data_IF_572586328309
#
_entry.id   IF_572586328309
#
_cell.length_a   1.000
_cell.length_b   1.000
_cell.length_c   1.000
_cell.angle_alpha   90.00
_cell.angle_beta   90.00
_cell.angle_gamma   90.00
#
_symmetry.space_group_name_H-M   'P 1'
#
loop_
_entity.id
_entity.type
_entity.pdbx_description
1 polymer ?
#
# COMPACT_ATOMS: atom_id res chain seq x y z
N UNK A 1 -16.26 52.41 61.93
CA UNK A 1 -15.12 51.52 62.13
C UNK A 1 -15.39 50.09 61.92
N UNK A 2 -14.76 49.55 60.86
CA UNK A 2 -15.12 47.94 60.33
C UNK A 2 -16.14 48.13 59.36
N UNK A 3 -16.87 47.80 58.47
CA UNK A 3 -15.78 46.48 58.13
C UNK A 3 -16.31 45.98 56.33
N UNK A 4 -15.55 45.84 56.12
CA UNK A 4 -14.97 45.26 54.63
C UNK A 4 -16.20 43.86 54.37
N UNK A 5 -16.59 44.15 52.40
CA UNK A 5 -16.63 43.23 51.78
C UNK A 5 -16.74 43.97 50.84
N UNK A 6 -15.48 43.14 50.08
CA UNK A 6 -14.97 42.56 48.82
C UNK A 6 -15.54 43.01 47.62
N UNK A 7 -14.82 44.04 46.79
CA UNK A 7 -15.14 44.31 45.34
C UNK A 7 -14.32 42.89 44.50
N UNK A 8 -16.05 42.22 43.74
CA UNK A 8 -15.28 41.03 42.68
C UNK A 8 -15.31 41.86 41.91
N UNK A 9 -14.35 41.58 40.85
CA UNK A 9 -14.01 42.42 39.67
C UNK A 9 -14.85 41.90 38.41
N UNK A 10 -15.40 42.97 37.86
CA UNK A 10 -16.45 42.90 36.31
C UNK A 10 -15.39 43.02 35.09
N UNK A 11 -14.97 41.70 34.65
CA UNK A 11 -14.24 41.85 34.01
C UNK A 11 -14.90 41.21 32.65
N UNK A 12 -15.48 41.90 31.73
CA UNK A 12 -16.47 41.59 30.63
C UNK A 12 -15.89 40.27 29.48
N UNK A 13 -16.92 39.64 30.02
CA UNK A 13 -17.27 38.42 29.19
C UNK A 13 -18.33 38.60 28.32
N UNK A 14 -17.69 38.69 26.70
CA UNK A 14 -18.19 38.57 25.68
C UNK A 14 -19.74 38.11 25.46
N UNK A 15 -20.63 38.28 25.80
CA UNK A 15 -21.92 37.74 25.54
C UNK A 15 -22.48 36.32 24.60
N UNK A 16 -21.49 35.60 24.69
CA UNK A 16 -22.08 34.64 23.69
C UNK A 16 -23.22 34.36 23.88
N UNK A 17 -24.28 34.44 22.56
CA UNK A 17 -25.85 34.48 22.13
C UNK A 17 -25.76 33.21 20.83
N UNK A 18 -26.20 32.34 20.84
CA UNK A 18 -26.38 31.08 19.97
C UNK A 18 -27.51 30.97 19.54
N UNK A 19 -27.78 31.16 18.42
CA UNK A 19 -28.64 30.57 17.39
C UNK A 19 -28.64 29.37 17.33
N UNK A 20 -30.11 28.73 17.52
CA UNK A 20 -29.91 27.43 16.90
C UNK A 20 -30.31 27.04 15.13
N UNK A 21 -30.72 28.33 14.74
CA UNK A 21 -30.81 28.21 13.38
C UNK A 21 -29.44 28.58 12.60
N UNK A 22 -28.38 29.18 13.14
CA UNK A 22 -27.23 29.57 12.05
C UNK A 22 -25.90 29.03 13.06
N UNK A 23 -25.15 29.38 12.29
CA UNK A 23 -23.90 28.54 12.65
C UNK A 23 -23.58 29.09 13.48
N UNK A 24 -22.62 28.97 14.70
CA UNK A 24 -22.23 29.70 16.00
C UNK A 24 -20.70 29.90 15.16
N UNK A 25 -20.01 29.51 13.98
CA UNK A 25 -18.57 29.59 14.25
C UNK A 25 -18.53 30.76 12.79
N UNK A 26 -19.42 30.80 11.62
CA UNK A 26 -19.51 31.67 10.71
C UNK A 26 -21.01 32.86 10.46
N UNK A 27 -21.63 32.07 11.50
CA UNK A 27 -22.71 33.03 11.49
C UNK A 27 -24.23 32.99 10.51
N UNK A 28 -23.88 32.55 9.25
CA UNK A 28 -24.78 32.08 8.15
C UNK A 28 -26.05 30.55 8.57
N UNK A 29 -26.48 31.09 8.09
CA UNK A 29 -27.66 29.32 7.78
C UNK A 29 -26.98 28.20 7.28
N UNK A 30 -26.70 27.01 7.96
CA UNK A 30 -26.01 26.03 7.22
C UNK A 30 -26.82 25.11 6.23
N UNK A 31 -26.39 24.52 5.34
CA UNK A 31 -27.62 23.37 4.82
C UNK A 31 -27.88 22.28 6.10
N UNK A 32 -26.77 21.96 6.40
CA UNK A 32 -27.31 21.29 8.22
C UNK A 32 -25.88 21.66 9.06
N UNK A 33 -26.63 21.87 10.35
CA UNK A 33 -26.32 22.14 11.62
C UNK A 33 -26.51 20.96 12.66
N UNK A 34 -24.59 20.88 13.15
CA UNK A 34 -24.53 19.67 14.08
C UNK A 34 -24.64 20.32 15.15
N UNK A 35 -24.94 19.61 16.38
CA UNK A 35 -24.93 19.89 17.95
C UNK A 35 -23.29 19.93 18.64
N UNK A 36 -22.84 20.37 19.49
CA UNK A 36 -21.42 19.93 20.30
C UNK A 36 -21.81 18.54 20.63
N UNK A 37 -20.54 17.63 20.61
CA UNK A 37 -21.33 16.92 21.20
C UNK A 37 -21.38 16.52 22.70
N UNK A 38 -22.08 15.96 23.42
CA UNK A 38 -22.33 15.75 24.72
C UNK A 38 -20.75 14.82 25.98
N UNK A 39 -19.65 14.09 25.19
CA UNK A 39 -19.11 14.17 25.73
C UNK A 39 -17.96 14.75 26.24
N UNK A 40 -17.45 14.90 27.06
CA UNK A 40 -16.15 15.61 27.87
C UNK A 40 -15.11 15.61 27.21
N UNK A 41 -14.23 14.71 26.56
CA UNK A 41 -13.16 14.33 25.85
C UNK A 41 -13.18 15.24 24.30
N UNK A 42 -14.52 15.54 23.73
CA UNK A 42 -14.82 15.47 22.28
C UNK A 42 -15.26 16.85 22.45
N UNK A 43 -15.77 17.86 23.35
CA UNK A 43 -16.33 19.04 23.07
C UNK A 43 -15.32 20.17 23.88
N UNK A 44 -14.26 19.57 24.73
CA UNK A 44 -13.18 20.43 25.39
C UNK A 44 -12.30 20.44 24.04
N UNK A 45 -12.17 19.36 23.10
CA UNK A 45 -11.36 19.66 21.97
C UNK A 45 -11.76 20.29 20.90
N UNK A 46 -13.62 20.52 20.75
CA UNK A 46 -14.23 21.50 19.58
C UNK A 46 -13.90 23.00 20.49
N UNK A 47 -13.83 23.18 21.69
CA UNK A 47 -13.63 24.35 22.07
C UNK A 47 -12.41 24.79 21.90
N UNK A 48 -11.43 24.25 22.22
CA UNK A 48 -10.34 24.15 21.80
C UNK A 48 -9.50 24.69 20.06
N UNK A 49 -10.69 24.02 19.20
CA UNK A 49 -10.24 24.61 17.97
C UNK A 49 -10.99 25.66 17.16
N UNK A 50 -12.32 26.00 18.15
CA UNK A 50 -12.93 27.10 17.61
C UNK A 50 -12.23 28.15 18.32
N UNK A 51 -11.50 28.14 19.51
CA UNK A 51 -10.92 28.95 20.18
C UNK A 51 -12.32 29.69 21.16
N UNK A 52 -12.75 28.82 21.57
CA UNK A 52 -14.32 28.89 22.51
C UNK A 52 -13.54 29.06 23.87
N UNK A 53 -13.36 30.33 24.39
CA UNK A 53 -13.23 30.50 26.28
C UNK A 53 -15.00 29.89 26.88
N UNK A 54 -15.30 29.10 26.94
CA UNK A 54 -16.42 28.95 27.98
C UNK A 54 -16.56 28.32 29.02
N UNK A 55 -16.92 29.66 30.23
CA UNK A 55 -16.76 29.20 31.68
C UNK A 55 -17.78 28.32 32.13
N UNK A 56 -17.53 27.33 33.14
CA UNK A 56 -18.39 25.99 33.45
C UNK A 56 -19.63 26.61 33.54
N UNK A 57 -20.04 27.94 34.01
CA UNK A 57 -21.62 28.27 34.41
C UNK A 57 -22.21 28.35 32.71
N UNK A 58 -21.76 28.59 31.76
CA UNK A 58 -22.44 29.08 30.84
C UNK A 58 -22.09 27.00 29.95
N UNK A 59 -21.46 26.66 30.13
CA UNK A 59 -21.01 25.07 29.79
C UNK A 59 -22.59 24.19 29.06
N UNK A 60 -23.67 24.41 29.55
CA UNK A 60 -24.92 23.80 29.25
C UNK A 60 -25.72 24.36 28.53
N UNK A 61 -25.46 26.28 28.66
CA UNK A 61 -26.21 26.67 28.02
C UNK A 61 -25.60 26.99 26.20
N UNK A 62 -24.31 26.72 26.56
CA UNK A 62 -23.46 26.51 25.11
C UNK A 62 -23.23 24.69 24.44
N UNK A 63 -23.72 23.71 25.00
CA UNK A 63 -23.93 22.54 24.75
C UNK A 63 -25.02 22.29 24.23
N UNK A 64 -26.60 22.77 24.50
CA UNK A 64 -27.67 23.59 24.09
C UNK A 64 -27.96 23.88 22.53
N UNK A 65 -27.50 24.88 22.86
CA UNK A 65 -27.64 26.22 21.84
C UNK A 65 -26.75 26.26 20.78
N UNK A 66 -25.38 25.42 20.80
CA UNK A 66 -24.58 26.23 19.59
C UNK A 66 -24.43 25.01 18.74
N UNK A 67 -24.09 25.63 17.67
CA UNK A 67 -24.43 24.67 16.23
C UNK A 67 -23.01 24.80 15.18
N UNK A 68 -22.41 23.90 14.87
CA UNK A 68 -21.76 24.33 13.85
C UNK A 68 -22.05 23.30 12.21
N UNK A 69 -21.74 24.61 11.35
CA UNK A 69 -22.17 23.64 9.94
C UNK A 69 -21.16 22.56 9.37
N UNK A 70 -21.77 22.33 8.33
CA UNK A 70 -20.79 20.78 7.85
C UNK A 70 -19.36 21.80 7.07
N UNK A 71 -19.57 22.69 6.82
CA UNK A 71 -18.21 23.37 6.16
C UNK A 71 -16.76 23.63 7.00
N UNK A 72 -17.09 23.26 8.39
CA UNK A 72 -16.08 23.11 9.28
C UNK A 72 -15.25 22.20 9.18
N UNK A 73 -15.89 20.77 8.61
CA UNK A 73 -15.61 19.48 9.02
C UNK A 73 -15.07 19.04 7.84
N UNK A 74 -14.11 18.08 7.86
CA UNK A 74 -13.44 17.67 6.40
C UNK A 74 -14.57 16.11 6.30
N UNK A 75 -14.26 15.30 5.14
CA UNK A 75 -15.37 14.94 4.69
C UNK A 75 -14.92 13.56 5.28
N UNK A 76 -14.31 13.37 5.81
CA UNK A 76 -13.37 12.09 6.54
C UNK A 76 -14.40 12.20 8.02
N UNK A 77 -14.84 13.65 8.30
CA UNK A 77 -16.19 13.58 9.93
C UNK A 77 -17.08 12.83 9.91
N UNK A 78 -17.47 12.51 8.62
CA UNK A 78 -19.20 12.37 7.95
C UNK A 78 -19.03 10.88 7.93
N UNK A 79 -19.77 10.00 8.57
CA UNK A 79 -20.56 8.43 8.09
C UNK A 79 -21.02 8.40 7.03
N UNK A 80 -20.73 9.43 5.64
CA UNK A 80 -21.71 9.36 4.56
C UNK A 80 -21.09 10.73 3.18
N UNK A 81 -20.61 10.87 2.24
CA UNK A 81 -20.76 11.47 1.37
C UNK A 81 -21.93 13.01 1.41
N UNK A 82 -23.48 12.63 1.70
CA UNK A 82 -24.52 13.24 2.12
C UNK A 82 -24.24 14.12 3.60
N UNK A 83 -22.92 13.90 3.70
CA UNK A 83 -22.50 14.97 4.96
C UNK A 83 -23.94 14.71 6.36
N UNK A 84 -24.35 13.60 6.55
CA UNK A 84 -25.52 13.82 7.44
C UNK A 84 -24.97 14.06 8.41
N UNK A 85 -24.36 12.97 8.72
CA UNK A 85 -24.33 12.32 10.17
C UNK A 85 -22.74 12.77 10.20
N UNK A 86 -22.02 13.67 12.37
CA UNK A 86 -20.80 13.04 11.88
C UNK A 86 -20.27 11.73 12.89
N UNK A 87 -18.93 11.29 12.49
CA UNK A 87 -18.98 10.17 13.56
C UNK A 87 -17.97 10.53 14.91
N UNK A 88 -18.02 9.76 15.72
CA UNK A 88 -17.88 10.36 17.15
C UNK A 88 -16.74 10.66 17.46
N UNK A 89 -15.71 10.94 16.89
CA UNK A 89 -14.53 11.38 16.53
C UNK A 89 -14.30 12.76 15.92
N UNK A 90 -15.83 12.98 14.85
CA UNK A 90 -15.54 14.46 14.19
C UNK A 90 -14.96 15.63 15.41
N UNK A 91 -13.93 16.01 14.49
CA UNK A 91 -13.65 17.71 15.49
C UNK A 91 -13.71 18.82 14.78
N UNK A 92 -14.07 20.10 14.47
CA UNK A 92 -14.16 21.31 13.15
C UNK A 92 -12.46 21.05 12.93
N UNK A 93 -12.07 21.91 11.78
CA UNK A 93 -10.97 22.73 11.74
C UNK A 93 -10.84 23.96 11.15
N UNK A 94 -9.96 25.14 11.62
CA UNK A 94 -9.66 26.77 11.77
C UNK A 94 -9.52 27.13 10.28
N UNK A 95 -10.81 27.81 9.79
CA UNK A 95 -10.26 28.12 8.06
C UNK A 95 -9.90 29.81 8.76
N UNK A 96 -8.99 29.92 8.03
CA UNK A 96 -7.48 31.35 7.70
C UNK A 96 -6.50 31.08 8.26
N UNK A 97 -5.67 30.87 7.78
CA UNK A 97 -4.97 31.71 6.83
C UNK A 97 -4.01 30.76 6.00
N UNK A 98 -4.21 30.98 4.37
CA UNK A 98 -3.18 30.53 3.18
C UNK A 98 -2.22 29.73 2.58
N UNK A 99 -2.43 28.75 1.70
CA UNK A 99 -1.54 28.18 1.00
C UNK A 99 -0.57 28.34 0.49
N UNK A 100 0.44 28.18 1.40
CA UNK A 100 2.13 28.77 0.75
C UNK A 100 3.00 27.06 1.04
N UNK A 101 3.31 27.12 -0.11
CA UNK A 101 4.18 25.95 -0.53
C UNK A 101 5.84 26.55 -0.04
N UNK A 102 6.43 25.24 0.79
CA UNK A 102 7.74 25.11 0.86
C UNK A 102 7.73 24.08 1.74
N UNK A 103 8.22 22.94 1.57
CA UNK A 103 10.44 22.81 1.09
C UNK A 103 10.38 22.64 2.56
N UNK A 104 11.23 21.62 3.07
CA UNK A 104 12.31 21.40 4.29
C UNK A 104 11.27 21.88 5.97
N UNK A 105 11.20 20.94 6.55
CA UNK A 105 12.49 19.78 7.16
C UNK A 105 11.72 19.03 8.47
N UNK A 106 12.94 17.89 8.24
CA UNK A 106 12.92 17.43 9.56
C UNK A 106 11.49 17.12 10.60
N UNK A 107 11.24 15.69 10.60
CA UNK A 107 10.75 14.87 11.87
C UNK A 107 12.19 13.61 11.59
N UNK A 108 13.14 13.77 12.80
CA UNK A 108 13.34 12.51 13.47
C UNK A 108 13.07 10.88 13.05
N UNK A 109 13.98 10.46 12.34
CA UNK A 109 13.59 9.08 12.25
C UNK A 109 14.20 8.17 14.05
N UNK A 110 12.70 7.84 14.17
CA UNK A 110 13.89 6.45 15.41
C UNK A 110 13.87 5.07 14.69
N UNK A 111 14.71 4.75 14.98
CA UNK A 111 14.87 3.58 14.68
C UNK A 111 13.78 2.49 14.36
N UNK A 112 13.24 2.05 13.56
CA UNK A 112 12.29 1.06 13.55
C UNK A 112 13.54 -0.53 12.67
N UNK A 113 13.04 -1.40 13.70
CA UNK A 113 13.74 -2.93 13.07
C UNK A 113 12.85 -3.30 12.25
N UNK A 114 12.73 -2.93 11.09
CA UNK A 114 12.13 -3.46 10.34
C UNK A 114 13.16 -4.37 9.01
N UNK A 115 12.40 -5.88 8.73
CA UNK A 115 13.39 -6.83 7.87
C UNK A 115 13.20 -5.88 6.54
N UNK A 116 14.54 -5.85 6.49
CA UNK A 116 15.15 -5.38 5.25
C UNK A 116 15.66 -6.69 4.19
N UNK A 117 14.31 -7.67 4.27
CA UNK A 117 14.37 -8.62 3.30
C UNK A 117 14.50 -7.78 1.90
N UNK A 118 15.53 -7.74 1.61
CA UNK A 118 16.35 -7.17 0.21
C UNK A 118 15.69 -7.89 -0.53
N UNK A 119 14.68 -7.08 -1.79
CA UNK A 119 14.21 -7.57 -2.44
C UNK A 119 14.74 -8.98 -3.26
N UNK A 120 14.31 -10.09 -3.16
CA UNK A 120 14.37 -11.54 -4.07
C UNK A 120 13.54 -11.37 -5.39
N UNK A 121 14.54 -10.86 -6.09
CA UNK A 121 14.08 -11.45 -7.49
C UNK A 121 14.47 -12.60 -7.18
N UNK A 122 13.14 -12.90 -8.33
CA UNK A 122 12.74 -14.92 -8.27
C UNK A 122 13.58 -14.82 -9.28
N UNK A 123 14.30 -15.80 -9.69
CA UNK A 123 15.04 -16.50 -10.58
C UNK A 123 13.78 -16.78 -11.17
N UNK A 124 12.72 -17.15 -12.22
CA UNK A 124 12.07 -17.62 -13.46
C UNK A 124 13.21 -18.25 -14.11
N UNK A 125 13.31 -19.90 -13.80
CA UNK A 125 13.97 -20.94 -14.97
C UNK A 125 12.06 -20.99 -15.59
N UNK A 126 12.47 -20.02 -17.36
CA UNK A 126 11.30 -20.48 -17.92
C UNK A 126 11.21 -22.14 -18.57
N UNK A 127 10.15 -22.33 -18.94
CA UNK A 127 9.85 -23.58 -19.53
C UNK A 127 9.82 -23.03 -21.41
N UNK A 128 10.57 -23.78 -22.19
CA UNK A 128 11.25 -23.74 -23.30
C UNK A 128 9.69 -24.25 -23.94
N UNK A 129 8.60 -23.45 -24.57
CA UNK A 129 7.70 -24.00 -25.37
C UNK A 129 7.38 -23.10 -26.32
N UNK A 130 7.83 -23.43 -27.87
CA UNK A 130 7.54 -22.60 -29.07
C UNK A 130 6.29 -22.12 -29.31
N UNK A 131 5.91 -20.60 -29.17
CA UNK A 131 5.04 -20.49 -30.51
C UNK A 131 5.93 -19.46 -31.16
N UNK A 132 5.01 -19.47 -32.59
CA UNK A 132 5.74 -18.72 -33.79
C UNK A 132 5.63 -17.35 -34.00
N UNK A 133 6.80 -16.40 -34.51
CA UNK A 133 6.80 -15.41 -35.19
C UNK A 133 6.04 -15.19 -36.18
N UNK A 134 5.03 -14.17 -35.51
CA UNK A 134 4.64 -13.17 -36.52
C UNK A 134 5.18 -11.92 -37.00
N UNK A 135 5.47 -11.41 -38.02
CA UNK A 135 6.60 -9.98 -38.27
C UNK A 135 5.12 -9.34 -38.60
N UNK A 136 4.99 -8.10 -37.75
CA UNK A 136 4.71 -7.11 -38.51
C UNK A 136 5.43 -5.87 -39.47
N UNK A 137 5.47 -5.41 -40.31
CA UNK A 137 6.15 -4.48 -40.77
C UNK A 137 6.64 -3.38 -40.83
N UNK A 138 7.67 -2.45 -40.27
CA UNK A 138 8.10 -1.23 -40.33
C UNK A 138 7.25 -0.68 -42.03
N UNK A 139 6.10 0.13 -41.59
CA UNK A 139 5.55 1.22 -42.45
C UNK A 139 5.61 2.53 -42.30
N UNK A 140 6.84 3.07 -42.21
CA UNK A 140 6.57 4.66 -42.02
C UNK A 140 6.14 5.72 -43.08
N UNK A 141 4.70 6.07 -42.66
CA UNK A 141 3.59 6.66 -43.25
C UNK A 141 3.80 8.48 -42.15
N UNK A 142 3.64 9.58 -42.91
CA UNK A 142 4.03 10.63 -42.05
C UNK A 142 2.38 10.88 -42.78
N UNK A 143 1.33 11.05 -42.11
CA UNK A 143 -0.09 11.49 -42.39
C UNK A 143 -0.31 12.66 -41.23
N UNK A 144 -0.50 13.91 -41.76
CA UNK A 144 -0.78 15.21 -41.30
C UNK A 144 -2.25 14.87 -40.26
N UNK A 145 -2.47 16.04 -39.73
CA UNK A 145 -3.35 16.10 -38.59
C UNK A 145 -4.87 16.44 -39.51
N UNK A 146 -6.13 15.96 -39.64
CA UNK A 146 -7.42 16.59 -39.48
C UNK A 146 -8.55 15.44 -38.73
N UNK A 147 -9.25 16.44 -37.66
CA UNK A 147 -10.37 16.57 -37.03
C UNK A 147 -11.20 16.16 -38.13
N UNK A 148 -12.17 15.17 -38.39
CA UNK A 148 -13.16 15.26 -39.18
C UNK A 148 -14.85 16.02 -38.23
N UNK A 149 -14.96 17.67 -38.66
CA UNK A 149 -16.31 18.15 -38.69
C UNK A 149 -16.83 17.70 -39.70
N UNK A 150 -17.85 16.93 -39.43
CA UNK A 150 -18.99 16.43 -40.23
C UNK A 150 -20.32 17.40 -40.04
N UNK A 151 -20.60 18.59 -40.01
CA UNK A 151 -22.07 19.23 -40.61
C UNK A 151 -22.29 18.92 -42.21
N UNK A 152 -22.77 18.13 -42.37
CA UNK A 152 -23.02 18.03 -43.79
C UNK A 152 -24.89 18.28 -44.14
N UNK A 153 -24.83 19.97 -44.36
CA UNK A 153 -25.99 20.36 -44.62
C UNK A 153 -26.24 20.02 -46.35
N UNK A 154 -27.62 19.01 -46.65
CA UNK A 154 -27.88 18.86 -47.32
C UNK A 154 -29.13 19.49 -48.12
N UNK A 155 -28.54 20.92 -49.03
CA UNK A 155 -29.79 21.53 -49.36
C UNK A 155 -30.59 20.75 -50.39
N UNK A 156 -32.21 20.92 -50.26
CA UNK A 156 -32.83 19.95 -50.74
C UNK A 156 -33.98 21.60 -50.83
N UNK A 157 -34.24 22.05 -52.42
CA UNK A 157 -35.48 23.11 -52.69
C UNK A 157 -36.18 21.78 -52.80
N UNK A 158 -38.05 22.58 -52.80
CA UNK A 158 -39.09 21.84 -52.87
C UNK A 158 -39.56 21.48 -54.20
N UNK A 159 -39.88 20.45 -54.93
CA UNK A 159 -40.14 20.41 -55.74
C UNK A 159 -41.65 18.96 -55.47
N UNK A 160 -42.84 19.74 -55.63
CA UNK A 160 -44.24 18.86 -55.61
C UNK A 160 -43.76 17.63 -55.73
N UNK A 161 -45.00 17.02 -55.10
CA UNK A 161 -46.25 16.26 -55.24
C UNK A 161 -45.07 14.54 -56.61
N UNK A 162 -45.46 13.82 -55.38
CA UNK A 162 -46.04 12.06 -55.74
C UNK A 162 -46.03 11.13 -55.27
N UNK A 163 -47.05 10.77 -53.99
CA UNK A 163 -46.97 9.80 -53.08
C UNK A 163 -46.80 8.24 -54.00
N UNK A 164 -45.57 7.61 -54.17
CA UNK A 164 -45.41 6.29 -54.29
C UNK A 164 -44.14 5.84 -53.24
N UNK A 165 -45.33 4.75 -52.50
CA UNK A 165 -44.60 4.13 -51.24
C UNK A 165 -44.01 2.79 -52.36
N UNK A 166 -42.94 3.42 -52.71
CA UNK A 166 -41.99 2.01 -52.89
C UNK A 166 -41.09 1.57 -51.34
N UNK A 167 -41.78 0.42 -50.99
CA UNK A 167 -41.21 -0.44 -50.26
C UNK A 167 -40.18 -1.22 -50.68
N UNK A 168 -38.64 -0.58 -50.68
CA UNK A 168 -37.64 -1.28 -51.06
C UNK A 168 -37.36 -2.64 -50.44
N UNK A 169 -37.76 -3.99 -50.70
CA UNK A 169 -37.89 -4.83 -49.85
C UNK A 169 -35.95 -5.29 -49.77
N UNK A 170 -35.71 -5.64 -48.55
CA UNK A 170 -34.78 -5.53 -47.98
C UNK A 170 -34.28 -6.95 -48.48
N UNK A 171 -33.30 -6.94 -49.14
CA UNK A 171 -33.03 -8.24 -49.85
C UNK A 171 -31.84 -9.30 -48.02
N UNK A 172 -31.77 -10.18 -48.56
CA UNK A 172 -30.24 -10.86 -47.28
C UNK A 172 -29.41 -10.01 -47.31
N UNK A 173 -29.01 -10.07 -48.82
CA UNK A 173 -27.71 -9.42 -49.15
C UNK A 173 -27.02 -8.18 -48.35
N UNK A 174 -28.49 -6.60 -48.74
CA UNK A 174 -28.23 -5.88 -47.90
C UNK A 174 -28.67 -5.73 -47.06
N UNK A 175 -28.79 -6.56 -45.86
CA UNK A 175 -29.26 -6.69 -44.68
C UNK A 175 -27.71 -7.03 -44.38
N UNK A 176 -27.02 -8.00 -44.67
CA UNK A 176 -25.23 -8.60 -44.73
C UNK A 176 -24.49 -7.29 -44.42
N UNK A 177 -25.15 -6.82 -46.04
CA UNK A 177 -23.73 -5.24 -46.44
C UNK A 177 -23.99 -3.89 -44.63
N UNK A 178 -25.27 -4.11 -44.66
CA UNK A 178 -25.58 -3.08 -43.76
C UNK A 178 -24.84 -3.54 -42.00
N UNK A 179 -25.04 -4.91 -42.05
CA UNK A 179 -24.80 -5.23 -40.49
C UNK A 179 -23.11 -5.28 -40.28
N UNK A 180 -22.22 -5.87 -41.58
CA UNK A 180 -20.82 -5.62 -42.03
C UNK A 180 -20.03 -4.02 -41.94
N UNK A 181 -21.01 -3.27 -42.46
CA UNK A 181 -20.96 -1.70 -42.50
C UNK A 181 -20.61 -1.11 -40.92
N UNK A 182 -21.77 -1.50 -39.91
CA UNK A 182 -21.85 -1.31 -38.79
C UNK A 182 -20.76 -1.86 -37.93
N UNK A 183 -20.63 -3.51 -38.37
CA UNK A 183 -19.30 -4.01 -37.79
C UNK A 183 -17.76 -3.17 -38.23
N UNK A 184 -17.69 -2.86 -38.86
CA UNK A 184 -16.83 -2.34 -39.40
C UNK A 184 -16.34 -0.84 -38.65
N UNK A 185 -17.50 -0.08 -38.78
CA UNK A 185 -17.66 1.20 -37.83
C UNK A 185 -17.37 0.85 -36.35
N UNK A 186 -17.85 0.03 -35.66
CA UNK A 186 -17.65 -0.33 -34.33
C UNK A 186 -15.89 -1.28 -34.35
N UNK A 187 -15.39 -1.61 -35.14
CA UNK A 187 -13.99 -1.84 -35.05
C UNK A 187 -13.47 -0.81 -35.16
N UNK A 188 -13.49 0.26 -36.04
CA UNK A 188 -12.62 1.63 -36.25
C UNK A 188 -12.60 2.17 -34.94
N UNK A 189 -13.79 2.71 -34.26
CA UNK A 189 -14.45 2.92 -32.81
C UNK A 189 -12.94 2.44 -32.01
N UNK A 190 -13.30 1.17 -31.94
CA UNK A 190 -12.47 0.34 -30.97
C UNK A 190 -10.99 0.58 -31.40
N UNK A 191 -10.49 0.69 -32.69
CA UNK A 191 -9.19 0.95 -32.68
C UNK A 191 -8.51 1.76 -32.54
N UNK A 192 -9.44 3.44 -33.00
CA UNK A 192 -9.27 4.42 -32.35
C UNK A 192 -9.46 4.83 -30.79
N UNK A 193 -10.11 4.24 -30.26
CA UNK A 193 -9.89 3.91 -28.73
C UNK A 193 -8.50 3.11 -28.03
N UNK A 194 -8.26 2.30 -28.39
CA UNK A 194 -7.19 1.83 -28.31
C UNK A 194 -5.67 2.51 -28.81
N UNK A 195 -6.17 3.11 -29.91
CA UNK A 195 -4.76 4.40 -29.82
C UNK A 195 -4.65 5.38 -29.01
N UNK A 196 -5.57 5.95 -28.67
CA UNK A 196 -5.95 7.19 -27.74
C UNK A 196 -5.22 6.55 -26.42
N UNK A 197 -5.76 5.39 -26.04
CA UNK A 197 -5.00 4.72 -24.79
C UNK A 197 -3.49 4.21 -24.67
N UNK A 198 -2.80 4.08 -26.01
CA UNK A 198 -1.67 3.85 -25.91
C UNK A 198 -0.92 4.86 -26.13
N UNK A 199 -1.21 6.09 -26.77
CA UNK A 199 -0.82 7.51 -26.90
C UNK A 199 -0.60 8.03 -25.10
N UNK A 200 -1.50 7.66 -24.61
CA UNK A 200 -1.35 8.21 -22.84
C UNK A 200 -1.04 7.05 -22.21
N UNK A 201 -0.68 5.82 -22.45
CA UNK A 201 0.19 5.54 -21.58
C UNK A 201 1.78 5.83 -21.50
N UNK A 202 1.76 6.07 -22.95
CA UNK A 202 3.45 6.60 -23.88
C UNK A 202 4.11 8.07 -23.01
N UNK A 203 2.73 8.92 -22.95
CA UNK A 203 2.61 10.42 -22.30
C UNK A 203 2.92 9.89 -20.52
N UNK A 204 2.52 9.05 -20.33
CA UNK A 204 2.22 8.40 -18.28
C UNK A 204 3.50 7.81 -18.53
N UNK A 205 4.26 7.10 -19.36
CA UNK A 205 5.74 6.33 -19.19
C UNK A 205 6.72 7.78 -19.35
N UNK A 206 6.61 8.49 -20.48
CA UNK A 206 7.71 9.46 -20.40
C UNK A 206 7.35 10.63 -19.11
N UNK A 207 6.29 10.63 -18.63
CA UNK A 207 6.44 11.80 -17.30
C UNK A 207 6.75 10.66 -15.77
N UNK A 208 6.52 9.55 -16.03
CA UNK A 208 7.08 8.81 -15.01
C UNK A 208 8.53 8.33 -14.81
N UNK A 209 9.28 8.46 -16.50
CA UNK A 209 10.38 7.79 -16.50
C UNK A 209 10.95 8.07 -15.10
N UNK A 210 11.51 8.58 -14.08
CA UNK A 210 12.23 9.14 -13.31
C UNK A 210 11.69 7.94 -11.32
N UNK A 211 10.40 7.74 -11.79
CA UNK A 211 9.61 6.97 -10.77
C UNK A 211 9.14 5.78 -11.64
N UNK A 212 9.60 4.55 -12.01
CA UNK A 212 9.28 3.60 -12.63
C UNK A 212 8.25 2.43 -11.59
N UNK A 213 8.40 2.48 -10.18
CA UNK A 213 7.54 1.63 -9.32
C UNK A 213 6.10 2.81 -9.53
N UNK A 214 6.14 3.84 -9.65
CA UNK A 214 4.73 4.83 -9.61
C UNK A 214 4.13 4.07 -10.96
N UNK A 215 5.19 4.46 -12.34
CA UNK A 215 4.61 4.05 -12.99
C UNK A 215 3.72 2.32 -13.34
N UNK A 216 4.54 1.65 -12.88
CA UNK A 216 3.65 0.61 -12.25
C UNK A 216 2.97 0.08 -11.95
N UNK A 217 3.05 1.09 -10.74
CA UNK A 217 1.81 1.11 -9.56
C UNK A 217 0.29 1.34 -10.34
N UNK A 218 0.54 2.71 -11.12
CA UNK A 218 -0.43 3.16 -12.00
C UNK A 218 -0.95 2.74 -12.83
N UNK A 219 -0.40 1.46 -13.66
CA UNK A 219 -0.55 1.00 -14.88
C UNK A 219 -0.97 -0.24 -14.66
N UNK A 220 -0.65 -0.65 -13.73
CA UNK A 220 -1.54 -1.82 -12.85
C UNK A 220 -3.02 -1.82 -12.11
N UNK A 221 -3.24 -0.37 -11.56
CA UNK A 221 -4.70 -0.05 -11.05
C UNK A 221 -5.50 -0.07 -12.39
N UNK A 222 -4.97 0.45 -14.09
CA UNK A 222 -5.48 0.99 -14.95
C UNK A 222 -6.28 -0.81 -15.51
N UNK A 223 -5.10 -2.02 -15.12
CA UNK A 223 -5.41 -2.90 -15.73
C UNK A 223 -6.47 -3.62 -14.77
N UNK A 224 -6.73 -3.46 -13.58
CA UNK A 224 -7.26 -4.49 -12.62
C UNK A 224 -8.20 -3.73 -11.85
N UNK A 225 -8.34 -2.44 -11.70
CA UNK A 225 -9.78 -1.55 -11.05
C UNK A 225 -11.14 -1.87 -12.09
N UNK A 226 -11.03 -1.85 -13.01
CA UNK A 226 -12.08 -2.66 -13.84
C UNK A 226 -12.95 -4.31 -14.29
N UNK A 227 -11.61 -4.64 -13.52
CA UNK A 227 -11.68 -6.54 -13.23
C UNK A 227 -12.55 -6.83 -11.82
N UNK A 228 -13.14 -7.60 -12.02
CA UNK A 228 -13.97 -8.34 -10.66
C UNK A 228 -13.06 -8.69 -9.93
N UNK A 229 -12.93 -9.00 -8.56
CA UNK A 229 -11.53 -9.07 -7.61
C UNK A 229 -11.55 -10.56 -8.16
N UNK A 230 -12.20 -11.45 -7.97
CA UNK A 230 -11.88 -12.99 -8.96
C UNK A 230 -11.08 -12.93 -10.16
N UNK A 231 -11.12 -12.30 -11.47
CA UNK A 231 -10.79 -12.07 -12.41
C UNK A 231 -9.39 -11.21 -12.02
N UNK A 232 -8.90 -10.32 -11.14
CA UNK A 232 -7.45 -9.90 -11.25
C UNK A 232 -6.42 -11.11 -11.58
N UNK A 233 -5.14 -10.67 -12.37
CA UNK A 233 -4.08 -11.45 -12.12
C UNK A 233 -2.83 -10.74 -11.56
N UNK A 234 -2.12 -10.95 -10.93
CA UNK A 234 -0.89 -10.54 -10.62
C UNK A 234 0.42 -11.15 -11.05
N UNK A 235 1.55 -10.16 -11.29
CA UNK A 235 2.76 -10.26 -11.75
C UNK A 235 3.05 -10.41 -10.48
N UNK A 236 4.54 -11.00 -10.29
CA UNK A 236 5.74 -11.26 -9.51
C UNK A 236 6.20 -9.98 -8.52
N UNK A 237 6.18 -8.88 -9.77
CA UNK A 237 6.79 -7.41 -9.33
C UNK A 237 5.34 -6.80 -8.37
N UNK A 238 4.05 -6.54 -8.68
CA UNK A 238 2.66 -6.48 -8.14
C UNK A 238 2.60 -6.65 -6.51
N UNK A 239 3.06 -8.35 -6.72
CA UNK A 239 2.68 -9.10 -5.51
C UNK A 239 3.87 -8.65 -4.42
N UNK A 240 5.00 -8.86 -4.91
CA UNK A 240 6.41 -8.17 -4.07
C UNK A 240 6.04 -6.56 -3.74
N UNK A 241 5.44 -5.66 -4.74
CA UNK A 241 5.27 -4.52 -4.34
C UNK A 241 3.89 -4.35 -2.87
N UNK A 242 2.96 -5.35 -3.42
CA UNK A 242 1.64 -5.29 -2.20
C UNK A 242 2.22 -6.13 -1.36
N UNK A 243 3.42 -6.99 -1.15
CA UNK A 243 3.51 -7.86 0.20
C UNK A 243 4.71 -6.83 1.25
N UNK A 244 5.05 -5.74 0.55
CA UNK A 244 5.87 -4.91 1.41
C UNK A 244 4.96 -4.20 1.91
N UNK A 245 3.97 -3.09 1.19
CA UNK A 245 3.34 -2.90 2.15
C UNK A 245 2.30 -3.39 3.37
N UNK A 246 1.86 -4.80 2.84
CA UNK A 246 1.22 -5.73 4.08
C UNK A 246 2.25 -6.13 5.11
N UNK A 247 3.39 -6.56 4.99
CA UNK A 247 4.60 -6.30 5.81
C UNK A 247 4.81 -5.38 6.68
N UNK A 248 5.50 -4.23 6.60
CA UNK A 248 5.60 -2.93 6.81
C UNK A 248 3.57 -2.59 7.68
N UNK A 249 2.51 -2.77 7.51
CA UNK A 249 1.79 -2.85 8.08
C UNK A 249 -0.12 -3.42 7.56
N UNK A 250 -0.02 -4.12 8.00
CA UNK A 250 -1.36 -4.99 7.84
C UNK A 250 -2.80 -4.05 7.60
N UNK A 251 -2.50 -3.32 8.95
CA UNK A 251 -4.02 -2.30 8.72
C UNK A 251 -3.78 -1.02 7.78
N UNK A 252 -2.72 -0.45 7.46
CA UNK A 252 -2.49 0.46 6.35
C UNK A 252 -2.79 -0.28 4.78
N UNK A 253 -2.49 -1.54 4.37
CA UNK A 253 -2.72 -2.28 3.50
C UNK A 253 -4.28 -2.62 3.36
N UNK A 254 -5.39 -2.51 4.59
CA UNK A 254 -6.10 -3.31 4.34
C UNK A 254 -7.25 -1.93 4.19
N UNK A 255 -6.79 -0.79 4.59
CA UNK A 255 -7.27 0.65 4.49
C UNK A 255 -6.81 0.99 2.93
N UNK A 256 -5.97 0.41 2.03
CA UNK A 256 -5.56 0.72 0.65
C UNK A 256 -6.19 0.08 -0.14
N UNK A 257 -6.77 -1.19 0.02
CA UNK A 257 -7.39 -2.16 -0.36
C UNK A 257 -8.52 -2.00 -1.06
N UNK A 258 -9.37 -0.52 0.15
CA UNK A 258 -10.43 -0.36 -0.43
C UNK A 258 -10.68 0.81 -1.71
N UNK A 259 -9.39 1.05 -1.91
CA UNK A 259 -9.21 2.01 -2.76
C UNK A 259 -8.93 1.98 -4.11
N UNK A 260 -7.44 0.84 -3.40
CA UNK A 260 -6.97 0.75 -4.86
C UNK A 260 -7.11 -0.69 -5.07
N UNK A 261 -6.81 -1.80 -6.28
CA UNK A 261 -6.51 -3.08 -6.91
C UNK A 261 -5.50 -3.38 -6.11
N UNK A 262 -5.27 -4.61 -5.45
CA UNK A 262 -4.26 -4.70 -4.70
C UNK A 262 -4.39 -6.49 -4.21
N UNK A 263 -4.23 -7.12 -4.31
CA UNK A 263 -3.98 -8.88 -3.77
C UNK A 263 -5.09 -9.26 -2.50
N UNK A 264 -5.57 -10.07 -3.14
CA UNK A 264 -6.03 -11.14 -1.65
C UNK A 264 -5.20 -11.65 -0.39
N UNK A 265 -5.37 -11.19 0.58
CA UNK A 265 -4.39 -11.82 2.32
C UNK A 265 -3.76 -13.25 1.44
N UNK A 266 -5.36 -14.01 0.88
CA UNK A 266 -4.93 -15.52 0.96
C UNK A 266 -3.99 -15.45 -0.15
N UNK A 267 -4.20 -14.39 -1.26
CA UNK A 267 -2.83 -14.03 -2.29
C UNK A 267 -1.45 -14.45 -2.16
N UNK A 268 -0.90 -13.15 -1.11
CA UNK A 268 -0.27 -12.79 -0.54
C UNK A 268 0.34 -13.89 0.30
N UNK A 269 -0.33 -14.99 0.95
CA UNK A 269 0.28 -15.80 2.06
C UNK A 269 0.33 -17.13 0.95
N UNK A 270 -0.37 -17.11 -0.41
CA UNK A 270 -0.12 -18.09 -0.91
C UNK A 270 1.46 -17.84 -1.65
N UNK A 271 1.44 -16.47 -2.09
CA UNK A 271 2.37 -15.86 -2.47
C UNK A 271 4.23 -16.13 -1.98
N UNK A 272 4.00 -16.29 -0.78
CA UNK A 272 5.01 -16.35 0.24
C UNK A 272 4.90 -18.07 0.41
N UNK A 273 4.34 -18.83 0.14
CA UNK A 273 4.23 -20.46 0.73
C UNK A 273 5.42 -20.98 0.77
N UNK A 274 5.70 -20.72 -0.88
CA UNK A 274 6.43 -21.70 -0.96
C UNK A 274 8.16 -20.63 -0.63
N UNK A 275 8.38 -19.93 -0.20
CA UNK A 275 10.09 -19.89 0.78
C UNK A 275 9.73 -20.35 1.57
N UNK A 276 11.19 -20.93 1.55
CA UNK A 276 12.02 -21.81 2.53
C UNK A 276 11.49 -21.76 4.32
N UNK A 277 11.00 -22.49 5.12
CA UNK A 277 10.73 -21.95 6.12
C UNK A 277 11.54 -22.68 7.35
N UNK A 278 12.01 -23.89 7.32
CA UNK A 278 12.92 -24.56 7.67
C UNK A 278 13.72 -24.27 8.99
N UNK A 279 14.06 -24.64 9.51
CA UNK A 279 15.37 -23.86 10.19
C UNK A 279 16.53 -24.75 9.75
N UNK A 280 17.57 -23.95 9.74
CA UNK A 280 18.48 -23.97 9.55
C UNK A 280 19.19 -23.59 8.40
N UNK A 281 20.16 -23.23 7.84
CA UNK A 281 20.87 -22.22 6.80
C UNK A 281 19.94 -22.43 5.39
N UNK A 282 19.61 -21.45 4.65
CA UNK A 282 18.45 -21.24 3.41
C UNK A 282 19.45 -21.43 2.38
N UNK A 283 19.31 -22.67 1.96
CA UNK A 283 20.00 -23.08 0.35
C UNK A 283 19.66 -22.04 -0.67
N UNK A 284 18.46 -21.52 -0.72
CA UNK A 284 18.08 -20.78 -1.81
C UNK A 284 18.54 -19.00 -1.42
N UNK A 285 19.03 -18.93 -0.62
CA UNK A 285 19.68 -17.86 -0.17
C UNK A 285 20.92 -17.49 -0.60
N UNK A 286 21.70 -18.64 -0.38
CA UNK A 286 23.68 -18.96 -0.90
C UNK A 286 23.35 -18.29 -2.73
N UNK A 287 22.55 -18.97 -3.60
CA UNK A 287 22.01 -18.52 -4.43
C UNK A 287 22.10 -17.08 -4.95
N UNK A 288 20.92 -16.64 -4.10
CA UNK A 288 20.76 -15.18 -4.05
C UNK A 288 22.02 -14.19 -3.49
N UNK A 289 22.43 -14.41 -2.55
CA UNK A 289 23.58 -13.63 -2.40
C UNK A 289 24.85 -14.00 -3.09
N UNK A 290 25.36 -14.76 -4.01
CA UNK A 290 26.14 -15.05 -5.51
C UNK A 290 26.19 -14.25 -6.09
N UNK A 291 24.72 -14.11 -6.59
CA UNK A 291 23.83 -12.92 -7.52
C UNK A 291 24.31 -11.45 -7.28
N UNK A 292 23.98 -11.46 -5.78
CA UNK A 292 24.35 -10.08 -5.01
C UNK A 292 25.46 -9.78 -5.22
N UNK A 293 26.39 -10.59 -4.71
CA UNK A 293 27.93 -10.27 -4.10
C UNK A 293 28.85 -10.17 -5.42
N UNK A 294 28.36 -10.91 -7.01
CA UNK A 294 29.34 -10.27 -8.19
C UNK A 294 29.25 -9.32 -8.13
N UNK A 295 28.04 -8.22 -8.13
CA UNK A 295 28.07 -6.95 -8.29
C UNK A 295 28.77 -5.60 -7.23
N UNK A 296 29.43 -6.52 -6.16
CA UNK A 296 29.72 -5.85 -5.07
C UNK A 296 31.58 -6.03 -5.23
N UNK A 297 31.79 -4.41 -4.91
CA UNK A 297 33.53 -4.32 -5.09
C UNK A 297 34.09 -5.42 -3.91
N UNK A 298 34.94 -5.57 -3.72
CA UNK A 298 35.68 -6.31 -2.64
C UNK A 298 35.84 -5.56 -1.35
N UNK A 299 35.82 -4.50 -1.24
CA UNK A 299 35.81 -3.74 0.00
C UNK A 299 33.85 -3.90 0.61
N UNK A 300 33.20 -3.75 -0.72
CA UNK A 300 31.73 -4.20 0.39
C UNK A 300 31.43 -5.68 0.49
N UNK A 301 32.33 -6.68 0.42
CA UNK A 301 32.47 -7.89 0.39
C UNK A 301 32.86 -8.18 1.83
N UNK A 302 33.16 -7.29 2.36
CA UNK A 302 33.88 -7.02 3.83
C UNK A 302 32.15 -7.10 4.94
N UNK A 303 32.77 -8.28 5.92
CA UNK A 303 31.58 -8.28 6.55
C UNK A 303 31.80 -9.19 8.17
N UNK A 304 30.77 -8.90 8.91
CA UNK A 304 31.02 -9.23 10.19
C UNK A 304 29.51 -10.01 10.63
N UNK A 305 30.04 -11.43 11.02
CA UNK A 305 28.84 -12.25 11.70
C UNK A 305 28.24 -11.82 12.83
N UNK A 306 27.37 -12.08 12.27
CA UNK A 306 26.99 -11.79 14.31
C UNK A 306 25.68 -13.24 14.35
N UNK A 307 25.68 -13.32 16.21
CA UNK A 307 25.04 -14.09 16.15
C UNK A 307 24.44 -14.13 17.48
N UNK A 308 23.22 -14.42 17.63
CA UNK A 308 22.37 -14.05 18.96
C UNK A 308 21.22 -14.64 18.84
N UNK A 309 21.00 -15.26 20.36
CA UNK A 309 19.32 -15.98 20.86
C UNK A 309 18.89 -14.97 21.07
N UNK A 310 17.32 -15.71 20.74
CA UNK A 310 15.90 -15.26 21.37
C UNK A 310 15.20 -16.26 22.08
N UNK A 311 15.02 -15.81 23.69
CA UNK A 311 14.02 -16.47 23.82
C UNK A 311 12.46 -16.89 23.74
N UNK A 312 11.72 -18.00 23.27
CA UNK A 312 10.98 -18.45 22.49
C UNK A 312 9.71 -19.10 23.79
N UNK A 313 8.60 -19.18 23.50
CA UNK A 313 7.60 -20.05 24.37
C UNK A 313 7.57 -21.30 24.20
N UNK A 314 7.80 -22.14 24.85
CA UNK A 314 7.58 -24.14 24.81
C UNK A 314 6.51 -24.15 24.62
N UNK A 315 6.40 -24.94 23.00
CA UNK A 315 5.08 -25.42 22.82
C UNK A 315 5.03 -25.92 21.60
N UNK A 316 4.22 -26.87 21.55
CA UNK A 316 4.04 -28.00 20.19
C UNK A 316 3.01 -27.36 19.55
N UNK A 317 3.34 -27.20 17.77
CA UNK A 317 2.38 -26.55 16.66
C UNK A 317 2.60 -27.52 15.79
N UNK A 318 1.30 -27.89 15.24
CA UNK A 318 1.12 -28.65 13.88
C UNK A 318 1.28 -28.18 12.57
N UNK A 319 2.09 -27.82 11.81
CA UNK A 319 2.08 -27.36 10.71
C UNK A 319 1.43 -28.05 9.55
N UNK A 320 0.30 -28.40 9.32
CA UNK A 320 -1.01 -28.76 8.55
C UNK A 320 0.00 -28.41 7.18
N UNK A 321 0.64 -27.87 6.63
CA UNK A 321 1.13 -27.32 5.58
C UNK A 321 2.82 -28.77 5.29
N UNK A 322 3.20 -28.80 6.16
CA UNK A 322 4.63 -29.54 6.02
C UNK A 322 4.27 -30.89 6.70
N UNK A 323 2.89 -31.21 7.46
CA UNK A 323 2.64 -32.36 7.76
C UNK A 323 3.76 -32.75 9.09
N UNK A 324 4.12 -31.62 9.46
CA UNK A 324 5.34 -31.76 10.91
C UNK A 324 4.49 -31.04 12.09
N UNK A 325 5.38 -31.66 13.32
CA UNK A 325 5.14 -31.30 14.48
C UNK A 325 6.30 -29.79 14.43
N UNK A 326 5.99 -29.16 14.78
CA UNK A 326 7.19 -27.98 15.45
C UNK A 326 7.18 -27.91 16.66
N UNK A 327 8.40 -27.27 17.10
CA UNK A 327 8.31 -27.47 19.04
C UNK A 327 9.44 -27.64 19.62
N UNK A 328 10.21 -28.68 18.97
CA UNK A 328 11.54 -29.23 19.44
C UNK A 328 12.98 -28.23 18.84
N UNK A 329 13.62 -28.63 20.01
CA UNK A 329 15.43 -28.78 18.56
C UNK A 329 15.93 -28.98 17.90
N UNK A 330 16.48 -28.41 16.92
CA UNK A 330 16.61 -28.48 15.46
C UNK A 330 17.89 -29.13 15.25
N UNK A 331 18.66 -28.96 16.65
CA UNK A 331 20.23 -29.12 16.70
C UNK A 331 20.49 -30.09 17.95
N UNK A 332 21.01 -31.02 17.22
CA UNK A 332 21.65 -32.21 17.72
C UNK A 332 23.46 -32.15 18.16
N UNK A 333 23.63 -32.46 19.40
CA UNK A 333 25.06 -33.06 19.66
C UNK A 333 25.51 -34.36 19.49
N UNK A 334 24.10 -34.72 20.32
CA UNK A 334 24.07 -36.57 20.40
C UNK A 334 22.93 -37.36 19.18
N UNK A 335 23.04 -38.28 19.03
CA UNK A 335 21.91 -39.06 18.03
C UNK A 335 20.89 -38.77 19.57
N UNK A 336 19.62 -38.22 19.74
CA UNK A 336 19.11 -38.47 20.83
C UNK A 336 18.16 -39.74 20.89
N UNK A 337 18.65 -40.74 21.54
CA UNK A 337 17.85 -42.46 22.38
C UNK A 337 16.68 -42.05 22.27
N UNK A 338 16.03 -40.91 22.98
CA UNK A 338 14.74 -40.54 23.13
C UNK A 338 14.18 -39.76 22.00
N UNK A 339 13.17 -38.88 22.28
CA UNK A 339 12.71 -37.57 21.99
C UNK A 339 13.27 -36.44 22.22
N UNK A 340 13.02 -35.61 20.94
CA UNK A 340 14.26 -34.03 21.16
C UNK A 340 13.62 -33.27 21.99
N UNK A 341 14.48 -32.38 22.90
CA UNK A 341 13.99 -31.31 24.04
C UNK A 341 13.10 -30.32 22.91
N UNK A 342 12.07 -29.68 23.89
CA UNK A 342 11.25 -28.71 23.44
C UNK A 342 12.11 -27.77 23.50
N UNK A 343 11.89 -26.71 22.12
CA UNK A 343 12.87 -25.54 21.72
C UNK A 343 12.22 -23.87 23.11
N UNK A 344 13.44 -23.71 23.29
CA UNK A 344 13.27 -22.19 24.52
C UNK A 344 13.65 -21.68 24.12
N UNK A 345 14.95 -21.12 22.61
CA UNK A 345 15.45 -20.12 22.11
C UNK A 345 15.67 -20.83 20.91
N UNK A 346 15.40 -19.63 20.20
CA UNK A 346 15.81 -19.53 18.58
C UNK A 346 17.41 -19.07 18.49
N UNK A 347 18.28 -19.47 18.14
CA UNK A 347 19.52 -19.09 17.59
C UNK A 347 19.68 -18.53 16.05
N UNK A 348 20.19 -17.40 15.76
CA UNK A 348 19.64 -16.45 14.71
C UNK A 348 21.44 -15.80 14.48
N UNK A 349 21.62 -16.64 12.96
CA UNK A 349 22.87 -15.70 12.27
C UNK A 349 22.97 -15.28 10.72
N UNK A 350 23.44 -13.68 11.48
CA UNK A 350 23.09 -12.84 10.51
C UNK A 350 24.83 -12.14 10.43
N UNK A 351 24.59 -11.89 8.59
CA UNK A 351 25.96 -10.88 8.06
C UNK A 351 25.63 -9.79 7.89
N UNK A 352 26.30 -9.09 8.28
CA UNK A 352 26.30 -7.31 7.97
C UNK A 352 27.60 -7.31 7.63
N UNK A 353 27.05 -6.37 6.71
CA UNK A 353 28.25 -5.63 5.60
C UNK A 353 29.29 -4.42 6.39
N UNK A 354 30.03 -4.07 6.20
CA UNK A 354 30.80 -3.44 6.85
C UNK A 354 31.13 -2.04 6.26
N UNK A 355 31.52 -2.29 5.26
CA UNK A 355 31.80 -0.78 3.99
C UNK A 355 30.03 -0.45 3.90
N UNK A 356 29.42 -1.33 3.47
CA UNK A 356 28.35 -0.90 2.99
C UNK A 356 27.31 -1.55 4.02
N UNK A 357 25.88 -0.42 4.40
CA UNK A 357 24.68 -0.98 5.48
C UNK A 357 23.98 -1.94 4.60
N UNK A 358 24.28 -3.54 4.55
CA UNK A 358 23.48 -4.14 3.92
C UNK A 358 23.64 -5.42 5.61
N UNK A 359 22.21 -6.14 5.49
CA UNK A 359 21.91 -6.84 6.25
C UNK A 359 21.23 -7.81 5.98
N UNK A 360 21.46 -9.59 6.17
CA UNK A 360 20.76 -10.79 5.52
C UNK A 360 21.26 -11.48 6.76
N UNK A 361 19.39 -12.40 7.33
CA UNK A 361 19.93 -13.18 7.72
C UNK A 361 20.17 -14.69 6.88
N UNK A 362 21.17 -15.73 7.38
CA UNK A 362 21.74 -16.85 6.77
C UNK A 362 20.65 -17.82 7.21
N UNK A 363 20.36 -18.15 8.41
CA UNK A 363 19.59 -19.08 8.73
C UNK A 363 19.25 -18.50 10.29
N UNK A 364 18.23 -19.93 10.86
CA UNK A 364 17.90 -19.87 12.36
C UNK A 364 18.12 -21.22 12.73
N UNK A 365 18.23 -21.48 13.85
CA UNK A 365 18.00 -22.86 14.70
C UNK A 365 17.30 -23.09 15.78
N UNK A 366 16.31 -23.58 16.11
CA UNK A 366 15.77 -23.78 17.41
C UNK A 366 16.99 -24.96 18.66
N UNK A 367 16.84 -24.06 19.73
CA UNK A 367 17.96 -24.87 20.43
C UNK A 367 16.99 -24.69 21.86
N UNK A 368 18.06 -25.59 22.52
CA UNK A 368 16.95 -25.75 24.53
C UNK A 368 17.77 -25.18 25.40
N UNK A 369 19.22 -25.40 25.09
CA UNK A 369 20.09 -25.35 26.00
C UNK A 369 21.74 -25.07 25.39
N UNK A 370 22.49 -24.12 25.62
CA UNK A 370 23.90 -24.17 25.19
C UNK A 370 24.51 -25.53 25.07
N UNK A 371 24.28 -26.41 25.90
CA UNK A 371 25.08 -27.55 25.79
C UNK A 371 24.62 -29.08 24.81
N UNK A 372 23.26 -28.46 24.31
CA UNK A 372 22.76 -29.43 23.37
C UNK A 372 23.44 -29.47 22.01
N UNK A 373 24.73 -28.52 21.52
CA UNK A 373 24.35 -28.67 20.32
C UNK A 373 26.44 -27.84 20.07
N UNK A 374 26.95 -28.26 18.70
CA UNK A 374 28.36 -27.94 18.46
C UNK A 374 27.97 -26.65 17.91
N UNK A 375 28.15 -24.94 18.80
CA UNK A 375 28.01 -23.97 18.47
C UNK A 375 29.39 -23.47 17.44
N UNK A 376 30.52 -24.51 17.39
CA UNK A 376 31.52 -24.48 16.59
C UNK A 376 31.59 -24.75 15.98
N UNK A 377 30.60 -25.31 15.05
CA UNK A 377 30.56 -26.25 13.74
C UNK A 377 29.17 -25.68 13.11
N UNK A 378 28.07 -24.61 13.67
CA UNK A 378 27.20 -24.12 13.08
C UNK A 378 27.83 -22.87 12.84
N UNK A 379 29.20 -22.18 13.57
CA UNK A 379 29.97 -21.11 13.20
C UNK A 379 30.61 -21.51 11.94
N UNK A 380 31.15 -22.29 12.05
CA UNK A 380 31.97 -22.86 10.34
C UNK A 380 31.10 -22.65 9.46
N UNK A 381 29.96 -23.60 9.32
CA UNK A 381 28.81 -24.15 8.17
C UNK A 381 28.66 -22.41 8.18
N UNK A 382 27.94 -21.08 8.54
CA UNK A 382 27.88 -20.04 8.39
C UNK A 382 29.03 -19.33 7.82
N UNK A 383 30.30 -19.27 8.02
CA UNK A 383 31.23 -18.63 7.22
C UNK A 383 31.79 -19.71 5.80
N UNK A 384 31.82 -20.71 6.23
CA UNK A 384 31.70 -21.37 4.62
C UNK A 384 30.60 -21.17 3.97
N UNK A 385 29.46 -20.93 4.65
CA UNK A 385 28.43 -19.94 3.12
C UNK A 385 28.93 -18.49 2.71
N UNK A 386 29.08 -17.96 3.59
CA UNK A 386 29.59 -17.23 3.18
C UNK A 386 30.88 -17.26 2.66
N UNK A 387 31.97 -17.33 2.89
CA UNK A 387 33.06 -17.77 1.91
C UNK A 387 32.83 -18.25 0.72
N UNK A 388 31.95 -19.22 0.32
CA UNK A 388 31.41 -19.65 -1.20
C UNK A 388 30.29 -19.50 -1.58
N UNK A 389 30.02 -17.57 -1.15
CA UNK A 389 28.96 -16.27 -2.15
C UNK A 389 30.65 -15.06 -2.33
N UNK A 390 32.00 -15.24 -2.18
CA UNK A 390 32.77 -14.57 -1.86
C UNK A 390 32.78 -13.48 -1.23
N UNK A 391 32.20 -13.72 -0.03
CA UNK A 391 31.67 -12.41 1.13
C UNK A 391 33.09 -13.20 2.53
N UNK A 392 34.00 -11.73 2.59
CA UNK A 392 35.14 -12.20 3.99
C UNK A 392 34.21 -11.75 5.35
N UNK A 393 34.51 -12.89 6.19
CA UNK A 393 34.28 -12.60 7.32
C UNK A 393 35.66 -11.71 8.39
N UNK A 394 35.49 -10.73 8.36
CA UNK A 394 36.31 -10.20 9.39
C UNK A 394 36.49 -10.66 10.66
N UNK A 395 35.13 -10.31 11.32
CA UNK A 395 34.89 -10.66 12.79
C UNK A 395 33.48 -11.45 12.82
N UNK A 396 33.36 -12.09 14.09
CA UNK A 396 32.08 -13.02 14.62
C UNK A 396 31.98 -11.53 15.91
N UNK A 397 30.45 -11.25 15.96
CA UNK A 397 30.16 -10.34 17.17
C UNK A 397 29.26 -11.70 17.81
N UNK A 398 29.36 -12.25 19.36
CA UNK A 398 27.99 -13.13 19.84
C UNK A 398 28.31 -12.30 20.83
N UNK A 399 26.63 -12.42 21.85
CA UNK A 399 26.44 -12.13 22.60
C UNK A 399 27.61 -13.21 24.18
N UNK A 400 27.79 -12.92 25.03
CA UNK A 400 28.66 -13.49 26.56
C UNK A 400 26.86 -14.24 27.31
N UNK A 401 26.25 -15.19 26.36
CA UNK A 401 25.26 -16.02 27.00
C UNK A 401 26.21 -17.12 27.61
N UNK A 402 26.12 -18.11 28.61
CA UNK A 402 26.57 -18.42 29.25
C UNK A 402 26.45 -20.55 28.64
#
# INVERSE_FOLDING_TARGET
TGDMDVNAENVGYQKMKFSKRTCSVCETPGSKLFRIPLNENVHKKWFSVLKWDVPPERLKYVLDNARVCDRHFSEWCFTSTLRQKLLNFACPFTIREDIQSTSSDNFSALPSVAFQCTSVEVCEVEPLCSESMDAEPSGSESIMDAEPSCSESFMFSPTSSHNTSSHLQVTPKTKKIKNLRSSVSKLKKKLYEKRTSSRFLGQLQAKLADKPQLYNFVTSQLRMQCKDSKGRRWSAKEKTFALQIYLHSPSAYQLLRKYFAFPSKATLHRYIYNIAKSPGFCKNLVKCLKSQTSRMSESDRLCVLLVDEMSIKPGLKYATDLDSVDGFSTVKKHDFKEDAPFATQALVFMARGIVKNWKQILGYHFTSSSEDYNFSELIHEAIDILHSCEIEVVSIVCDQGQ
#
